data_IF_109029887736
#
_entry.id   IF_109029887736
#
_cell.length_a   1.000
_cell.length_b   1.000
_cell.length_c   1.000
_cell.angle_alpha   90.00
_cell.angle_beta   90.00
_cell.angle_gamma   90.00
#
_symmetry.space_group_name_H-M   'P 1'
#
loop_
_entity.id
_entity.type
_entity.pdbx_description
1 polymer ?
#
# COMPACT_ATOMS: atom_id res chain seq x y z
N UNK A 1 29.90 4.36 -8.96
CA UNK A 1 28.56 4.49 -9.33
C UNK A 1 27.82 3.35 -9.97
N UNK A 2 26.87 3.13 -8.51
CA UNK A 2 25.51 2.11 -8.75
C UNK A 2 25.06 2.35 -7.79
N UNK A 3 24.10 3.01 -7.35
CA UNK A 3 22.66 2.59 -8.27
C UNK A 3 21.54 2.13 -6.85
N UNK A 4 21.27 2.86 -6.09
CA UNK A 4 19.89 3.00 -5.53
C UNK A 4 19.61 1.50 -4.68
N UNK A 5 19.77 1.22 -3.25
CA UNK A 5 18.68 0.65 -2.97
C UNK A 5 18.37 1.21 -1.59
N UNK A 6 17.50 1.97 -1.89
CA UNK A 6 16.59 2.35 -0.95
C UNK A 6 15.27 1.54 -0.39
N UNK A 7 16.08 0.29 0.30
CA UNK A 7 14.76 -0.44 1.32
C UNK A 7 14.12 0.51 2.05
N UNK A 8 13.01 1.01 1.67
CA UNK A 8 12.35 1.72 2.82
C UNK A 8 11.67 0.37 3.37
N UNK A 9 12.42 0.30 4.34
CA UNK A 9 11.96 0.03 6.40
C UNK A 9 10.64 -0.07 6.31
N UNK A 10 9.52 -1.01 6.13
CA UNK A 10 8.59 -1.00 6.64
C UNK A 10 8.19 -1.22 8.29
N UNK A 11 8.50 0.07 8.53
CA UNK A 11 7.93 0.58 9.92
C UNK A 11 7.05 1.11 10.24
N UNK A 12 6.12 0.45 11.28
CA UNK A 12 4.98 0.23 11.56
C UNK A 12 4.65 1.89 11.72
N UNK A 13 4.46 2.70 10.25
CA UNK A 13 3.99 4.14 10.02
C UNK A 13 2.43 3.88 10.07
N UNK A 14 1.88 4.88 10.96
CA UNK A 14 0.61 5.65 11.35
C UNK A 14 -0.13 5.48 10.15
N UNK A 15 -1.06 4.51 9.58
CA UNK A 15 -2.11 4.73 8.39
C UNK A 15 -2.06 5.84 7.39
N UNK A 16 -1.16 5.98 6.54
CA UNK A 16 -1.28 6.94 5.87
C UNK A 16 -1.89 6.90 4.77
N UNK A 17 -2.92 7.41 4.27
CA UNK A 17 -4.35 7.42 3.02
C UNK A 17 -3.48 7.68 1.71
N UNK A 18 -2.17 8.16 2.30
CA UNK A 18 -2.03 8.85 0.93
C UNK A 18 -1.22 7.47 0.17
N UNK A 19 -0.46 6.69 0.92
CA UNK A 19 0.20 5.82 0.68
C UNK A 19 -0.33 4.57 -0.63
N UNK A 20 -1.74 5.17 0.23
CA UNK A 20 -2.65 3.96 -0.55
C UNK A 20 -3.97 4.27 -1.25
N UNK A 21 -3.81 5.43 -2.09
CA UNK A 21 -4.21 6.35 -2.93
C UNK A 21 -4.53 5.31 -4.24
N UNK A 22 -3.18 4.46 -4.53
CA UNK A 22 -2.80 3.57 -6.13
C UNK A 22 -4.08 2.46 -5.93
N UNK A 23 -4.29 2.37 -5.05
CA UNK A 23 -5.47 0.93 -4.00
C UNK A 23 -6.77 1.35 -4.97
N UNK A 24 -7.16 2.80 -4.65
CA UNK A 24 -8.59 3.04 -5.02
C UNK A 24 -9.04 3.30 -6.12
N UNK A 25 -9.89 2.46 -6.39
CA UNK A 25 -10.49 2.54 -8.06
C UNK A 25 -11.05 4.34 -8.07
N UNK A 26 -11.22 4.89 -9.16
CA UNK A 26 -11.65 6.22 -9.80
C UNK A 26 -10.86 7.11 -9.20
N UNK A 27 -9.39 7.29 -9.32
CA UNK A 27 -8.61 8.11 -8.01
C UNK A 27 -8.53 9.78 -9.11
N UNK A 28 -9.51 10.57 -8.95
CA UNK A 28 -9.39 11.83 -9.28
C UNK A 28 -8.70 12.60 -8.18
N UNK A 29 -7.58 13.13 -8.91
CA UNK A 29 -6.92 14.00 -7.91
C UNK A 29 -6.99 15.41 -9.02
N UNK A 30 -7.57 16.46 -7.97
CA UNK A 30 -7.82 17.99 -8.04
C UNK A 30 -6.91 18.54 -7.21
N UNK A 31 -6.03 19.36 -7.49
CA UNK A 31 -4.30 20.12 -6.82
C UNK A 31 -4.76 19.14 -5.36
N UNK A 32 -4.78 20.30 -3.88
CA UNK A 32 -4.77 19.62 -3.04
C UNK A 32 -6.04 18.54 -2.57
N UNK A 33 -6.38 18.33 -3.11
CA UNK A 33 -8.07 17.08 -2.99
C UNK A 33 -7.71 16.69 -3.72
N UNK A 34 -8.04 14.85 -3.26
CA UNK A 34 -8.78 14.09 -4.28
C UNK A 34 -10.02 13.66 -3.79
N UNK A 35 -10.35 12.86 -5.47
CA UNK A 35 -11.75 12.02 -4.88
C UNK A 35 -11.35 10.51 -5.52
N UNK A 36 -12.13 9.43 -4.76
CA UNK A 36 -12.02 8.56 -5.43
C UNK A 36 -13.31 7.46 -5.04
N UNK A 37 -13.59 6.70 -5.24
CA UNK A 37 -14.73 5.40 -4.73
C UNK A 37 -14.64 5.16 -3.32
N UNK A 38 -15.56 4.84 -2.74
CA UNK A 38 -15.52 4.56 -1.25
C UNK A 38 -15.17 3.02 -1.51
N UNK A 39 -14.11 2.28 -0.67
CA UNK A 39 -14.45 0.61 -1.24
C UNK A 39 -15.30 0.14 -0.04
N UNK A 40 -16.17 0.90 0.83
CA UNK A 40 -17.12 0.36 1.89
C UNK A 40 -18.00 0.18 0.90
N UNK A 41 -19.29 0.92 0.50
CA UNK A 41 -19.98 1.83 0.23
C UNK A 41 -20.06 1.63 -1.31
N UNK A 42 -19.02 1.82 -2.01
CA UNK A 42 -19.39 1.46 -3.76
C UNK A 42 -19.30 3.24 -4.52
N UNK A 43 -19.60 3.92 -3.33
CA UNK A 43 -19.74 5.02 -3.89
C UNK A 43 -18.83 6.51 -4.56
N UNK A 44 -18.76 6.79 -5.26
CA UNK A 44 -17.47 8.08 -5.68
C UNK A 44 -17.71 9.25 -5.46
N UNK A 45 -17.94 8.99 -3.77
CA UNK A 45 -17.83 10.61 -2.91
C UNK A 45 -16.83 10.24 -2.14
N UNK A 46 -15.72 9.91 -1.72
CA UNK A 46 -14.43 9.38 -0.77
C UNK A 46 -13.60 10.86 -1.09
N UNK A 47 -13.88 11.97 -0.21
CA UNK A 47 -13.10 12.44 -0.83
C UNK A 47 -12.18 13.22 0.27
N UNK A 48 -11.03 13.24 0.13
CA UNK A 48 -9.72 13.66 1.10
C UNK A 48 -8.92 14.60 0.74
N UNK A 49 -7.85 15.21 1.44
CA UNK A 49 -6.43 16.21 1.23
C UNK A 49 -5.19 15.71 1.02
N UNK A 50 -4.83 15.94 -0.34
CA UNK A 50 -3.54 14.86 -0.21
C UNK A 50 -2.53 15.97 0.92
N UNK A 51 -2.61 16.91 1.42
CA UNK A 51 -1.88 17.81 2.30
C UNK A 51 -1.74 17.25 3.63
N UNK A 52 -3.57 17.01 4.31
CA UNK A 52 -3.17 16.90 5.72
C UNK A 52 -3.50 15.40 5.91
N UNK A 53 -4.05 14.18 4.85
CA UNK A 53 -3.93 13.30 5.44
C UNK A 53 -5.46 12.36 5.60
N UNK A 54 -6.48 13.62 5.87
CA UNK A 54 -7.59 13.83 6.20
C UNK A 54 -8.35 13.34 5.15
N UNK A 55 -9.61 11.84 4.93
CA UNK A 55 -10.24 11.85 4.24
C UNK A 55 -11.92 11.82 5.03
N UNK A 56 -13.05 11.90 4.12
CA UNK A 56 -14.31 11.80 4.65
C UNK A 56 -15.09 10.97 3.55
N UNK A 57 -15.93 10.20 3.92
CA UNK A 57 -16.90 9.56 2.38
C UNK A 57 -18.37 10.48 2.76
N UNK A 58 -18.94 11.25 1.68
CA UNK A 58 -20.13 11.90 1.70
C UNK A 58 -21.19 11.31 1.26
N UNK A 59 -20.56 10.22 0.10
CA UNK A 59 -22.41 9.28 0.01
C UNK A 59 -22.70 8.39 0.98
N UNK A 60 -22.46 7.37 1.89
CA UNK A 60 -22.35 6.44 2.73
C UNK A 60 -22.26 6.79 4.37
N UNK A 61 -21.45 7.92 4.62
CA UNK A 61 -21.41 8.60 6.17
C UNK A 61 -20.21 7.24 6.85
N UNK A 62 -19.19 6.43 5.70
CA UNK A 62 -18.94 5.60 6.33
C UNK A 62 -17.89 5.89 7.04
N UNK A 63 -17.31 5.36 8.60
CA UNK A 63 -16.47 5.72 9.71
C UNK A 63 -14.61 5.68 8.61
N UNK A 64 -13.88 6.38 9.11
CA UNK A 64 -13.02 6.38 8.64
C UNK A 64 -12.10 4.98 8.90
N UNK A 65 -12.88 4.41 10.07
CA UNK A 65 -11.88 2.94 10.57
C UNK A 65 -12.52 1.75 9.31
N UNK A 66 -13.57 2.06 8.73
CA UNK A 66 -13.99 0.76 7.87
C UNK A 66 -13.09 1.02 6.46
N UNK A 67 -13.14 2.34 6.33
CA UNK A 67 -12.15 2.72 4.83
C UNK A 67 -10.68 2.31 4.80
N UNK A 68 -10.03 2.42 6.16
CA UNK A 68 -8.68 1.91 6.17
C UNK A 68 -8.86 0.48 6.41
N UNK A 69 -9.65 -0.06 6.73
CA UNK A 69 -9.80 -2.02 6.39
C UNK A 69 -9.78 -2.12 5.29
N UNK A 70 -10.54 -1.93 4.83
CA UNK A 70 -10.97 -1.79 2.97
C UNK A 70 -9.42 -1.49 2.25
N UNK A 71 -9.18 -0.54 2.32
CA UNK A 71 -7.75 0.26 1.83
C UNK A 71 -6.40 -0.20 2.40
N UNK A 72 -6.06 -0.90 3.32
CA UNK A 72 -4.58 -1.15 4.12
C UNK A 72 -4.63 -2.83 3.32
N UNK A 73 -3.56 -2.74 3.02
CA UNK A 73 -3.13 -3.68 2.30
C UNK A 73 -3.08 -4.94 3.11
N UNK A 74 -4.06 -5.83 2.92
CA UNK A 74 -4.06 -6.98 3.62
C UNK A 74 -2.61 -7.78 3.30
N UNK A 75 -1.93 -7.61 4.50
CA UNK A 75 -0.39 -7.89 4.77
C UNK A 75 -0.79 -9.46 3.78
N UNK A 76 0.04 -9.18 2.62
CA UNK A 76 0.23 -10.14 1.98
C UNK A 76 1.09 -11.22 2.50
N UNK A 77 0.63 -12.20 3.35
CA UNK A 77 1.57 -12.71 4.02
C UNK A 77 2.41 -13.84 2.74
N UNK A 78 3.75 -13.86 2.75
CA UNK A 78 4.53 -14.96 1.47
C UNK A 78 3.89 -15.93 1.91
N UNK A 79 3.27 -16.65 0.79
CA UNK A 79 3.15 -17.97 0.79
C UNK A 79 4.72 -19.07 0.76
N UNK A 80 4.34 -19.88 2.11
CA UNK A 80 4.97 -20.65 2.00
C UNK A 80 6.22 -21.38 0.80
N UNK A 81 5.26 -21.20 -0.75
CA UNK A 81 6.44 -21.01 -1.59
C UNK A 81 7.60 -19.93 -1.95
N UNK A 82 6.78 -19.10 -1.56
CA UNK A 82 7.63 -17.84 -1.69
C UNK A 82 8.89 -17.68 -0.58
N UNK A 83 8.59 -17.89 0.80
CA UNK A 83 9.91 -18.22 1.50
C UNK A 83 10.66 -19.58 1.59
N UNK A 84 10.56 -20.52 0.66
CA UNK A 84 10.84 -21.58 0.19
C UNK A 84 11.92 -21.15 -0.98
N UNK A 85 11.57 -20.44 -1.94
CA UNK A 85 11.86 -19.97 -2.89
C UNK A 85 13.08 -19.14 -2.36
N UNK A 86 12.81 -18.20 -1.53
CA UNK A 86 13.75 -17.27 -1.27
C UNK A 86 15.36 -17.67 -0.55
N UNK A 87 14.91 -18.95 0.58
CA UNK A 87 16.07 -19.81 1.07
C UNK A 87 16.87 -20.40 -0.04
N UNK A 88 16.23 -21.06 -0.84
CA UNK A 88 16.71 -21.54 -2.30
C UNK A 88 17.54 -20.52 -3.11
N UNK A 89 17.00 -19.67 -3.31
CA UNK A 89 18.00 -18.77 -3.85
C UNK A 89 19.21 -18.03 -3.22
N UNK A 90 18.98 -17.95 -2.31
CA UNK A 90 19.98 -17.81 -1.25
C UNK A 90 21.33 -18.78 -1.18
N UNK A 91 20.81 -20.06 -0.78
CA UNK A 91 21.95 -20.78 -0.79
C UNK A 91 22.73 -20.95 -2.60
N UNK A 92 21.79 -20.71 -3.50
CA UNK A 92 22.15 -21.14 -4.72
C UNK A 92 23.55 -20.04 -5.29
N UNK A 93 23.08 -18.65 -4.46
CA UNK A 93 23.89 -17.27 -4.29
C UNK A 93 25.30 -17.53 -3.88
N UNK A 94 24.95 -18.57 -2.53
CA UNK A 94 26.32 -18.43 -1.56
C UNK A 94 27.34 -19.70 -2.49
N UNK A 95 26.46 -20.82 -2.99
CA UNK A 95 27.32 -21.40 -3.97
C UNK A 95 28.34 -21.17 -4.67
N UNK A 96 27.33 -20.61 -5.75
CA UNK A 96 28.37 -19.76 -6.63
C UNK A 96 29.33 -18.84 -6.27
N UNK A 97 29.22 -18.01 -4.79
CA UNK A 97 29.97 -17.65 -4.53
C UNK A 97 31.37 -18.53 -3.91
N UNK A 98 31.08 -19.76 -3.20
CA UNK A 98 32.08 -20.61 -3.18
C UNK A 98 32.68 -21.47 -4.09
N UNK A 99 32.04 -21.40 -5.39
CA UNK A 99 32.81 -21.82 -6.23
C UNK A 99 33.65 -20.90 -7.59
N UNK A 100 33.27 -19.67 -7.26
CA UNK A 100 33.86 -18.64 -8.10
C UNK A 100 35.33 -17.60 -7.53
#
# INVERSE_FOLDING_TARGET
>A
MTGVFCETESGFQSFDIRRHLEALENLKVRGRSWQATCPVCGGNSLKGSTTSGKYKCWSGDCASRDIRERIAPRHREPSWQDQLDRERQRREREQRAAEA
#
